data_IF_021274119914
#
_entry.id   IF_021274119914
#
_cell.length_a   1.000
_cell.length_b   1.000
_cell.length_c   1.000
_cell.angle_alpha   90.00
_cell.angle_beta   90.00
_cell.angle_gamma   90.00
#
_symmetry.space_group_name_H-M   'P 1'
#
loop_
_entity.id
_entity.type
_entity.pdbx_description
1 polymer ?
#
# COMPACT_ATOMS: atom_id res chain seq x y z
N UNK A 1 -29.07 -18.89 30.83
CA UNK A 1 -28.66 -18.18 30.00
C UNK A 1 -28.19 -16.60 30.20
N UNK A 2 -27.52 -16.79 31.41
CA UNK A 2 -26.45 -15.80 31.16
C UNK A 2 -24.84 -15.61 31.57
N UNK A 3 -24.18 -16.72 31.03
CA UNK A 3 -23.19 -17.58 31.41
C UNK A 3 -22.39 -17.30 30.08
N UNK A 4 -23.02 -17.07 29.45
CA UNK A 4 -22.81 -17.23 27.65
C UNK A 4 -21.82 -15.39 27.13
N UNK A 5 -22.53 -14.45 27.77
CA UNK A 5 -22.20 -13.24 27.39
C UNK A 5 -20.79 -12.89 27.84
N UNK A 6 -20.71 -13.65 29.35
CA UNK A 6 -19.17 -13.46 29.93
C UNK A 6 -18.17 -14.39 29.24
N UNK A 7 -18.64 -15.27 28.60
CA UNK A 7 -17.33 -15.96 28.00
C UNK A 7 -17.16 -15.09 26.51
N UNK A 8 -17.92 -15.04 25.63
CA UNK A 8 -17.79 -13.82 24.33
C UNK A 8 -16.98 -12.67 25.11
N UNK A 9 -17.18 -12.33 26.02
CA UNK A 9 -16.41 -10.64 26.90
C UNK A 9 -15.06 -11.20 27.12
N UNK A 10 -15.26 -12.09 27.54
CA UNK A 10 -13.75 -12.95 28.10
C UNK A 10 -12.78 -13.26 26.63
N UNK A 11 -13.15 -14.17 25.68
CA UNK A 11 -12.59 -14.26 24.39
C UNK A 11 -12.41 -13.22 24.02
N UNK A 12 -13.23 -11.83 23.89
CA UNK A 12 -13.04 -10.57 23.12
C UNK A 12 -11.61 -9.46 24.11
N UNK A 13 -11.21 -10.22 24.96
CA UNK A 13 -10.21 -9.85 25.66
C UNK A 13 -8.98 -10.21 25.52
N UNK A 14 -8.36 -11.20 24.77
CA UNK A 14 -7.23 -11.24 24.17
C UNK A 14 -7.49 -11.28 22.31
N UNK A 15 -6.92 -10.54 21.38
CA UNK A 15 -6.47 -11.18 20.26
C UNK A 15 -5.47 -12.48 19.96
N UNK A 16 -5.84 -13.10 18.99
CA UNK A 16 -5.39 -13.75 18.69
C UNK A 16 -3.55 -13.76 18.81
N UNK A 17 -3.11 -14.41 19.38
CA UNK A 17 -1.37 -13.97 19.19
C UNK A 17 -0.96 -14.47 17.59
N UNK A 18 0.12 -13.58 17.02
CA UNK A 18 0.01 -13.17 15.78
C UNK A 18 0.93 -15.04 15.17
N UNK A 19 1.52 -16.00 16.27
CA UNK A 19 1.46 -17.15 15.69
C UNK A 19 0.10 -18.07 15.05
N UNK A 20 -0.90 -17.70 16.01
CA UNK A 20 -2.26 -18.51 15.75
C UNK A 20 -2.71 -17.57 13.90
N UNK A 21 -2.27 -17.06 13.69
CA UNK A 21 -2.13 -16.16 12.60
C UNK A 21 -2.15 -16.76 11.34
N UNK A 22 -0.21 -16.54 11.08
CA UNK A 22 0.49 -17.30 10.23
C UNK A 22 -0.17 -18.13 9.81
N UNK A 23 -0.13 -19.12 8.68
CA UNK A 23 0.34 -20.46 8.20
C UNK A 23 1.22 -21.07 9.26
N UNK A 24 0.69 -22.31 9.33
CA UNK A 24 1.66 -23.44 9.78
C UNK A 24 2.77 -23.49 9.07
N UNK A 25 3.17 -23.68 7.73
CA UNK A 25 3.95 -24.09 6.83
C UNK A 25 5.04 -22.92 6.95
N UNK A 26 4.61 -21.91 6.98
CA UNK A 26 5.65 -21.21 7.43
C UNK A 26 6.20 -20.88 8.58
N UNK A 27 5.19 -20.71 9.84
CA UNK A 27 5.78 -21.12 11.05
C UNK A 27 7.08 -22.11 11.50
N UNK A 28 6.91 -23.43 10.22
CA UNK A 28 7.82 -24.40 10.70
C UNK A 28 9.35 -24.15 9.61
N UNK A 29 9.08 -22.86 8.31
CA UNK A 29 9.84 -22.75 7.36
C UNK A 29 11.32 -22.17 8.43
N UNK A 30 12.15 -22.93 7.81
CA UNK A 30 13.63 -21.80 8.48
C UNK A 30 13.54 -20.67 7.40
N UNK A 31 14.09 -19.57 7.90
CA UNK A 31 14.42 -18.46 7.23
C UNK A 31 15.78 -18.69 6.14
N UNK A 32 15.05 -18.76 5.12
CA UNK A 32 16.14 -18.52 3.80
C UNK A 32 17.33 -17.72 4.06
N UNK A 33 17.11 -16.40 4.90
CA UNK A 33 18.35 -15.61 4.91
C UNK A 33 18.44 -15.91 6.35
N UNK A 34 18.99 -17.32 7.09
CA UNK A 34 19.69 -17.30 7.99
C UNK A 34 20.62 -16.42 8.59
N UNK A 35 21.13 -16.01 9.99
CA UNK A 35 22.05 -15.26 10.06
C UNK A 35 23.68 -16.08 10.09
N UNK A 36 23.58 -17.43 9.30
CA UNK A 36 24.84 -17.48 8.72
C UNK A 36 24.97 -16.89 7.43
N UNK A 37 23.92 -16.68 6.53
CA UNK A 37 24.21 -15.79 5.23
C UNK A 37 24.53 -14.10 5.81
N UNK A 38 24.11 -14.15 6.96
CA UNK A 38 24.15 -12.71 7.57
C UNK A 38 25.74 -12.25 7.82
N UNK A 39 27.08 -13.05 7.16
CA UNK A 39 28.29 -12.79 7.50
C UNK A 39 28.41 -11.76 6.40
N UNK A 40 27.92 -10.64 6.60
CA UNK A 40 27.69 -8.81 5.78
C UNK A 40 28.78 -8.97 4.78
N UNK A 41 28.41 -9.48 3.08
CA UNK A 41 29.43 -9.51 2.45
C UNK A 41 29.81 -7.91 2.40
N UNK A 42 31.37 -7.53 3.03
CA UNK A 42 32.28 -6.49 3.17
C UNK A 42 32.91 -6.33 2.21
N UNK A 43 33.35 -5.10 2.21
CA UNK A 43 34.16 -5.02 0.43
C UNK A 43 35.64 -5.66 1.34
N UNK A 44 35.71 -5.71 2.52
CA UNK A 44 37.10 -6.93 3.13
C UNK A 44 37.14 -8.02 3.08
N UNK A 45 35.73 -9.00 2.89
CA UNK A 45 35.86 -10.15 2.35
C UNK A 45 36.15 -10.72 0.86
N UNK A 46 36.21 -11.70 0.78
CA UNK A 46 36.23 -12.82 -0.68
C UNK A 46 35.52 -13.01 -0.82
N UNK A 47 34.67 -13.25 -2.16
CA UNK A 47 33.21 -13.68 -1.93
C UNK A 47 33.56 -15.00 -3.08
N UNK A 48 33.65 -15.81 -2.32
CA UNK A 48 33.38 -17.09 -3.22
C UNK A 48 32.20 -18.22 -2.76
N UNK A 49 31.50 -17.87 -2.27
CA UNK A 49 30.02 -18.86 -2.25
C UNK A 49 29.07 -18.97 -2.48
N UNK A 50 28.92 -17.89 -4.15
CA UNK A 50 28.07 -17.94 -5.17
C UNK A 50 28.58 -18.40 -6.28
N UNK A 51 28.02 -18.64 -6.97
CA UNK A 51 28.00 -18.89 -8.66
C UNK A 51 28.76 -17.71 -9.52
N UNK A 52 29.08 -16.39 -9.00
CA UNK A 52 28.60 -15.10 -9.30
C UNK A 52 30.27 -14.90 -10.41
N UNK A 53 30.21 -14.47 -11.54
CA UNK A 53 31.78 -13.94 -12.29
C UNK A 53 32.01 -12.72 -11.92
N UNK A 54 33.50 -13.19 -11.47
CA UNK A 54 34.40 -11.88 -10.83
C UNK A 54 34.34 -10.87 -11.68
N UNK A 55 34.22 -11.10 -12.64
CA UNK A 55 34.22 -10.03 -14.08
C UNK A 55 32.85 -9.45 -14.68
N UNK A 56 32.98 -7.96 -15.13
CA UNK A 56 32.12 -6.56 -15.02
C UNK A 56 31.43 -6.10 -14.22
N UNK A 57 32.37 -5.68 -12.91
CA UNK A 57 31.69 -4.39 -12.05
C UNK A 57 30.74 -3.43 -12.53
N UNK A 58 29.77 -2.69 -11.81
CA UNK A 58 29.27 -3.72 -10.30
C UNK A 58 28.40 -4.29 -10.96
N UNK A 59 28.00 -5.12 -11.42
CA UNK A 59 26.47 -6.02 -11.94
C UNK A 59 26.59 -7.62 -11.94
N UNK A 60 28.10 -7.47 -11.48
CA UNK A 60 28.73 -9.03 -11.48
C UNK A 60 28.32 -9.98 -10.38
N UNK A 61 27.73 -9.01 -9.21
CA UNK A 61 27.39 -9.57 -8.01
C UNK A 61 25.98 -9.50 -7.60
N UNK A 62 25.67 -10.48 -6.57
CA UNK A 62 24.12 -10.50 -5.93
C UNK A 62 24.28 -9.16 -5.37
N UNK A 63 22.46 -8.49 -4.90
CA UNK A 63 22.35 -7.47 -4.61
C UNK A 63 22.21 -8.30 -2.52
N UNK A 64 22.47 -7.24 -1.64
CA UNK A 64 21.94 -7.32 -0.50
C UNK A 64 21.25 -7.47 0.11
N UNK A 65 21.00 -9.45 0.28
CA UNK A 65 19.36 -9.81 0.22
C UNK A 65 19.10 -9.56 1.68
N UNK A 66 19.55 -9.29 2.31
CA UNK A 66 18.89 -8.48 3.76
C UNK A 66 18.14 -6.96 3.67
N UNK A 67 18.99 -6.26 2.54
CA UNK A 67 18.49 -4.59 2.32
C UNK A 67 19.08 -3.75 3.83
N UNK A 68 19.77 -3.91 4.52
CA UNK A 68 19.87 -4.05 5.64
C UNK A 68 20.17 -1.93 5.56
N UNK A 69 20.96 -1.96 4.32
CA UNK A 69 21.02 -0.11 4.49
C UNK A 69 20.24 0.74 3.93
N UNK A 70 19.27 0.14 3.07
CA UNK A 70 17.72 0.47 2.40
C UNK A 70 16.82 0.72 3.78
N UNK A 71 17.06 -0.59 4.50
CA UNK A 71 16.06 -0.74 5.71
C UNK A 71 16.46 0.17 6.58
N UNK A 72 17.62 0.42 7.23
CA UNK A 72 18.25 1.64 8.17
C UNK A 72 17.65 2.99 7.76
N UNK A 73 18.14 3.32 6.66
CA UNK A 73 17.99 4.50 5.56
C UNK A 73 16.47 4.75 5.61
N UNK A 74 15.72 3.87 5.49
CA UNK A 74 14.28 3.91 5.23
C UNK A 74 13.43 4.23 6.87
N UNK A 75 14.35 3.50 7.98
CA UNK A 75 13.44 4.03 9.24
C UNK A 75 13.96 4.93 9.99
N UNK A 76 15.04 5.62 9.47
CA UNK A 76 15.87 7.21 9.90
C UNK A 76 14.82 7.59 9.81
N UNK A 77 14.26 7.92 8.06
CA UNK A 77 13.72 8.99 7.34
C UNK A 77 11.76 8.76 8.29
N UNK A 78 11.50 7.70 8.21
CA UNK A 78 9.78 7.59 8.38
C UNK A 78 9.50 7.37 10.02
N UNK A 79 11.07 7.28 11.18
CA UNK A 79 11.02 7.46 12.01
C UNK A 79 10.38 6.27 13.18
N UNK A 80 10.72 5.02 12.40
CA UNK A 80 10.51 3.90 12.97
C UNK A 80 11.59 3.12 13.31
N UNK A 81 12.04 1.64 13.86
CA UNK A 81 12.69 1.26 13.97
C UNK A 81 13.22 0.04 12.76
N UNK A 82 14.39 -0.28 12.56
CA UNK A 82 14.77 -0.84 11.48
C UNK A 82 14.23 -2.30 11.52
N UNK A 83 14.23 -2.59 12.40
CA UNK A 83 13.30 -4.25 12.51
C UNK A 83 11.67 -4.50 12.45
N UNK A 84 11.20 -2.89 12.22
CA UNK A 84 9.94 -2.81 11.86
C UNK A 84 9.38 -2.66 10.26
N UNK A 85 10.67 -2.70 9.54
CA UNK A 85 10.32 -2.46 7.97
C UNK A 85 10.91 -3.88 7.17
N UNK A 86 9.78 -4.02 6.48
CA UNK A 86 10.09 -4.74 5.52
C UNK A 86 10.05 -4.10 3.72
N UNK A 87 10.63 -4.63 2.72
CA UNK A 87 10.84 -4.33 1.52
C UNK A 87 10.20 -5.45 0.69
N UNK A 88 9.61 -5.04 -0.32
CA UNK A 88 9.78 -5.85 -1.26
C UNK A 88 9.42 -5.35 -2.77
N UNK A 89 10.06 -5.83 -3.81
CA UNK A 89 10.27 -5.48 -4.96
C UNK A 89 8.64 -4.85 -5.51
N UNK A 90 8.15 -3.84 -5.40
CA UNK A 90 6.90 -3.22 -5.94
C UNK A 90 5.41 -4.10 -4.80
N UNK A 91 4.15 -3.11 -5.33
CA UNK A 91 3.48 -3.06 -3.90
C UNK A 91 2.57 -4.69 -4.24
N UNK A 92 2.99 -5.17 -5.59
CA UNK A 92 2.42 -6.70 -6.18
C UNK A 92 3.26 -7.62 -4.54
N UNK A 93 4.44 -7.43 -4.99
CA UNK A 93 5.23 -8.65 -4.13
C UNK A 93 5.20 -8.54 -2.65
N UNK A 94 4.66 -7.38 -1.82
CA UNK A 94 4.79 -6.78 -1.09
C UNK A 94 3.20 -7.26 -0.47
N UNK A 95 1.94 -7.23 -1.20
CA UNK A 95 0.61 -7.67 -0.88
C UNK A 95 0.71 -9.20 -1.07
N UNK A 96 1.38 -9.33 -1.99
CA UNK A 96 1.34 -11.77 -1.93
C UNK A 96 2.43 -12.00 -0.96
N UNK A 97 2.90 -11.52 -0.42
CA UNK A 97 4.12 -11.51 0.79
C UNK A 97 2.95 -11.57 2.06
N UNK A 98 1.70 -10.62 2.20
CA UNK A 98 0.87 -10.71 3.09
C UNK A 98 0.16 -11.94 2.85
N UNK A 99 -0.54 -12.57 1.77
CA UNK A 99 -1.28 -13.01 1.61
C UNK A 99 -0.66 -15.20 1.58
N UNK A 100 0.70 -15.23 1.13
CA UNK A 100 1.83 -16.34 1.52
C UNK A 100 1.89 -16.37 3.33
N UNK A 101 2.21 -15.66 3.54
CA UNK A 101 2.16 -15.77 5.08
C UNK A 101 0.80 -16.18 6.07
N UNK A 102 -0.27 -15.62 5.90
CA UNK A 102 -1.50 -15.18 7.03
C UNK A 102 -2.40 -16.49 5.78
N UNK A 103 -2.74 -16.03 4.95
CA UNK A 103 -3.81 -16.86 3.74
C UNK A 103 -3.43 -18.69 3.95
N UNK A 104 -4.14 -19.63 4.25
CA UNK A 104 -4.05 -20.68 3.53
C UNK A 104 -5.34 -21.18 2.41
N UNK A 105 -4.88 -20.99 1.37
CA UNK A 105 -5.25 -21.28 0.30
C UNK A 105 -6.90 -22.24 0.25
N UNK A 106 -7.83 -22.10 -0.18
CA UNK A 106 -9.26 -22.43 -0.13
C UNK A 106 -10.16 -22.97 1.29
N UNK A 107 -8.91 -22.14 2.67
CA UNK A 107 -9.96 -22.00 3.57
C UNK A 107 -9.41 -20.81 4.13
N UNK A 108 -8.79 -19.71 4.32
CA UNK A 108 -8.91 -18.50 4.57
C UNK A 108 -9.71 -17.43 3.45
N UNK A 109 -10.36 -16.53 4.31
CA UNK A 109 -10.39 -15.18 3.47
C UNK A 109 -10.20 -14.10 3.89
N UNK A 110 -10.32 -12.83 3.16
CA UNK A 110 -9.93 -11.38 3.63
C UNK A 110 -10.95 -10.61 3.48
N UNK A 111 -11.28 -9.71 3.83
CA UNK A 111 -12.07 -8.33 3.61
C UNK A 111 -11.51 -7.22 3.28
N UNK A 112 -12.41 -6.81 1.92
CA UNK A 112 -11.69 -5.63 1.45
C UNK A 112 -12.91 -4.57 1.34
N UNK A 113 -12.36 -3.59 1.24
CA UNK A 113 -13.42 -2.38 1.24
C UNK A 113 -13.01 -1.40 0.12
N UNK A 114 -14.05 -1.87 -0.69
CA UNK A 114 -14.24 -0.70 -1.77
C UNK A 114 -15.31 -0.03 -2.04
N UNK A 115 -15.21 1.18 -2.81
CA UNK A 115 -13.81 0.67 -4.00
C UNK A 115 -12.72 1.21 -3.89
N UNK A 116 -11.57 0.34 -3.83
CA UNK A 116 -10.20 0.44 -3.78
C UNK A 116 -8.95 -0.10 -4.95
N UNK A 117 -8.20 -0.44 -4.18
CA UNK A 117 -6.55 -0.96 -5.04
C UNK A 117 -7.53 -2.13 -5.73
N UNK A 118 -7.26 -2.37 -7.13
CA UNK A 118 -7.54 -3.98 -7.45
C UNK A 118 -6.34 -5.05 -7.29
N UNK A 119 -5.53 -4.28 -6.60
CA UNK A 119 -4.77 -5.59 -6.51
C UNK A 119 -4.37 -6.62 -5.24
N UNK A 120 -5.24 -5.88 -4.28
CA UNK A 120 -5.30 -6.56 -2.91
C UNK A 120 -6.45 -7.67 -3.57
N UNK A 121 -7.45 -7.37 -4.25
CA UNK A 121 -8.24 -8.69 -5.04
C UNK A 121 -7.69 -9.83 -5.81
N UNK A 122 -6.65 -9.36 -6.53
CA UNK A 122 -6.03 -9.93 -7.58
C UNK A 122 -5.16 -10.58 -7.04
N UNK A 123 -4.53 -10.40 -5.81
CA UNK A 123 -3.79 -11.17 -5.29
C UNK A 123 -4.48 -12.46 -4.20
N UNK A 124 -5.37 -12.21 -4.01
CA UNK A 124 -6.48 -13.07 -3.06
C UNK A 124 -6.17 -14.25 -4.16
N UNK A 125 -7.10 -13.65 -5.65
CA UNK A 125 -7.88 -14.62 -6.51
C UNK A 125 -6.33 -15.50 -6.63
N UNK A 126 -5.16 -14.83 -6.78
CA UNK A 126 -4.01 -15.48 -7.38
C UNK A 126 -3.82 -16.38 -6.07
N UNK A 127 -3.55 -16.23 -4.93
CA UNK A 127 -3.70 -17.08 -3.55
C UNK A 127 -4.32 -18.28 -3.35
N UNK A 128 -5.65 -17.87 -4.37
CA UNK A 128 -7.04 -19.16 -3.92
C UNK A 128 -7.99 -18.44 -2.28
N UNK A 129 -7.43 -17.05 -2.14
CA UNK A 129 -8.07 -17.00 -0.78
C UNK A 129 -9.25 -16.01 -1.13
N UNK A 130 -10.43 -16.25 -0.83
CA UNK A 130 -12.02 -15.92 -0.94
C UNK A 130 -11.74 -14.30 -0.31
N UNK A 131 -12.45 -13.46 -1.57
CA UNK A 131 -12.44 -12.05 -1.04
C UNK A 131 -14.03 -11.64 -0.38
N UNK A 132 -14.21 -11.19 0.46
CA UNK A 132 -15.76 -10.41 0.77
C UNK A 132 -15.64 -9.27 0.87
N UNK A 133 -16.16 -8.47 0.03
CA UNK A 133 -16.14 -6.71 -0.33
C UNK A 133 -16.92 -6.20 0.48
N UNK A 134 -16.53 -5.19 1.30
CA UNK A 134 -17.35 -4.28 1.72
C UNK A 134 -17.41 -2.89 0.81
N UNK A 135 -18.53 -2.26 0.70
CA UNK A 135 -18.55 -0.89 0.21
C UNK A 135 -18.75 0.47 1.14
N UNK A 136 -17.98 1.11 1.00
CA UNK A 136 -17.45 2.22 1.40
C UNK A 136 -19.18 3.17 1.11
N UNK A 137 -19.39 4.03 2.10
CA UNK A 137 -20.67 4.75 2.35
C UNK A 137 -20.68 5.89 0.96
N UNK A 138 -21.90 6.67 0.48
CA UNK A 138 -21.74 7.95 -0.11
C UNK A 138 -20.81 8.86 -0.62
N UNK A 139 -20.37 8.92 0.81
CA UNK A 139 -18.88 10.10 0.93
C UNK A 139 -17.60 9.02 1.22
N UNK A 140 -17.79 8.02 0.51
CA UNK A 140 -16.27 6.83 0.50
C UNK A 140 -15.73 7.09 1.60
N UNK A 141 -16.89 6.87 3.00
CA UNK A 141 -16.57 6.45 4.25
C UNK A 141 -16.06 5.38 4.55
N UNK A 142 -15.18 4.38 5.47
CA UNK A 142 -15.46 3.37 5.96
C UNK A 142 -16.55 3.28 6.98
N UNK A 143 -16.96 2.56 7.30
CA UNK A 143 -17.63 1.79 8.18
C UNK A 143 -17.06 0.71 9.01
N UNK A 144 -16.21 0.39 10.26
CA UNK A 144 -16.08 -0.64 10.90
C UNK A 144 -17.05 -1.64 11.12
N UNK A 145 -18.55 -1.40 11.33
CA UNK A 145 -18.69 -2.31 12.26
C UNK A 145 -19.53 -3.67 10.57
N UNK A 146 -20.08 -2.53 9.45
CA UNK A 146 -19.89 -3.20 8.56
C UNK A 146 -18.96 -4.16 8.19
N UNK A 147 -17.55 -3.61 8.39
CA UNK A 147 -16.39 -4.79 7.66
C UNK A 147 -16.51 -6.10 8.81
N UNK A 148 -16.94 -5.72 9.98
CA UNK A 148 -16.69 -6.82 11.20
C UNK A 148 -17.82 -7.30 10.90
N UNK A 149 -18.80 -7.27 10.88
CA UNK A 149 -19.98 -8.10 10.05
C UNK A 149 -19.85 -8.97 8.90
N UNK A 150 -18.45 -8.73 7.75
CA UNK A 150 -18.11 -10.00 7.29
C UNK A 150 -16.96 -10.76 7.63
N UNK A 151 -16.41 -10.31 9.36
CA UNK A 151 -15.17 -11.01 9.36
C UNK A 151 -16.38 -12.38 9.99
N UNK A 152 -15.28 -13.54 10.07
CA UNK A 152 -15.47 -14.86 10.78
C UNK A 152 -14.06 -15.64 10.94
N UNK A 153 -14.11 -16.85 11.78
CA UNK A 153 -13.20 -17.20 12.34
C UNK A 153 -12.35 -17.73 11.33
N UNK A 154 -12.26 -17.50 10.28
CA UNK A 154 -11.44 -17.59 9.05
C UNK A 154 -10.80 -16.99 8.46
N UNK A 155 -11.37 -15.45 8.75
CA UNK A 155 -10.76 -14.40 8.15
C UNK A 155 -9.48 -13.69 8.65
N UNK A 156 -8.39 -13.42 8.08
CA UNK A 156 -7.23 -13.32 8.26
C UNK A 156 -6.51 -11.90 8.27
N UNK A 157 -7.06 -11.33 7.39
CA UNK A 157 -6.44 -10.13 6.45
C UNK A 157 -8.07 -8.95 6.52
N UNK A 158 -7.32 -7.40 6.85
CA UNK A 158 -8.75 -6.62 6.32
C UNK A 158 -7.85 -5.60 5.63
N UNK A 159 -8.03 -5.26 4.65
CA UNK A 159 -7.26 -4.32 3.70
C UNK A 159 -8.16 -3.19 3.51
N UNK A 160 -7.60 -1.71 3.68
CA UNK A 160 -8.01 -0.32 3.77
C UNK A 160 -6.68 0.23 3.26
N UNK A 161 -7.32 1.13 2.80
CA UNK A 161 -6.03 2.12 1.81
C UNK A 161 -7.10 3.48 2.18
N UNK A 162 -5.70 4.43 3.16
CA UNK A 162 -6.16 5.94 3.08
C UNK A 162 -4.80 6.77 3.20
N UNK A 163 -4.89 7.92 2.31
CA UNK A 163 -5.95 8.26 1.47
C UNK A 163 -6.02 6.83 0.65
N UNK A 164 -7.64 6.66 0.30
CA UNK A 164 -7.63 6.09 -0.64
C UNK A 164 -7.35 5.80 -2.06
N UNK A 165 -7.33 4.84 -3.29
CA UNK A 165 -7.61 5.52 -4.95
C UNK A 165 -8.70 4.18 -5.07
N UNK A 166 -9.50 4.76 -5.75
CA UNK A 166 -9.75 5.90 -6.48
C UNK A 166 -10.24 7.56 -5.77
N UNK A 167 -10.75 6.92 -4.92
CA UNK A 167 -11.55 8.16 -4.45
C UNK A 167 -10.98 9.40 -3.94
N UNK A 168 -9.59 9.39 -3.63
CA UNK A 168 -8.36 10.61 -2.81
C UNK A 168 -9.05 10.74 -1.41
N UNK A 169 -10.03 10.15 -0.75
CA UNK A 169 -10.51 10.42 0.77
C UNK A 169 -9.61 9.52 1.33
N UNK A 170 -9.20 10.29 2.46
CA UNK A 170 -8.88 9.44 3.80
C UNK A 170 -10.13 8.88 4.36
N UNK A 171 -9.65 7.54 5.29
CA UNK A 171 -10.73 6.77 6.02
C UNK A 171 -10.41 7.92 7.62
N UNK A 172 -11.81 7.81 8.38
CA UNK A 172 -11.67 8.06 9.55
C UNK A 172 -11.14 7.37 10.30
N UNK A 173 -10.08 8.05 10.88
CA UNK A 173 -8.96 7.77 11.97
C UNK A 173 -9.94 6.24 12.91
N UNK A 174 -10.88 6.94 13.76
CA UNK A 174 -11.88 6.53 14.62
C UNK A 174 -12.22 5.17 14.30
N UNK A 175 -12.93 5.13 13.07
CA UNK A 175 -13.06 3.61 12.04
C UNK A 175 -11.81 2.94 12.61
N UNK A 176 -10.86 3.52 11.96
CA UNK A 176 -9.65 2.31 11.64
C UNK A 176 -9.11 1.96 13.06
N UNK A 177 -9.21 2.68 13.86
CA UNK A 177 -9.04 2.16 15.67
C UNK A 177 -9.93 1.15 16.11
N UNK A 178 -11.40 1.41 16.14
CA UNK A 178 -12.05 0.08 15.91
C UNK A 178 -11.87 -1.09 15.76
N UNK A 179 -11.52 -0.83 14.03
CA UNK A 179 -11.04 -2.33 13.67
C UNK A 179 -9.41 -2.91 13.93
N UNK A 180 -9.06 -1.99 14.48
CA UNK A 180 -7.85 -2.51 15.41
C UNK A 180 -8.19 -3.45 16.32
N UNK A 181 -8.94 -2.44 17.45
CA UNK A 181 -9.46 -3.35 18.87
C UNK A 181 -10.01 -4.34 18.72
N UNK A 182 -11.04 -4.52 18.10
CA UNK A 182 -11.89 -5.28 17.41
C UNK A 182 -11.81 -6.96 17.13
N UNK A 183 -11.03 -6.06 15.56
CA UNK A 183 -10.14 -7.73 14.75
C UNK A 183 -9.49 -8.45 15.24
N UNK A 184 -9.63 -9.46 15.05
CA UNK A 184 -8.79 -10.48 15.54
C UNK A 184 -8.34 -11.34 14.32
N UNK A 185 -7.45 -10.49 14.18
CA UNK A 185 -6.55 -10.73 12.95
C UNK A 185 -5.77 -9.10 12.42
N UNK A 186 -4.87 -9.27 11.44
CA UNK A 186 -4.34 -8.60 10.93
C UNK A 186 -5.26 -7.17 10.30
N UNK A 187 -4.91 -6.06 10.54
CA UNK A 187 -5.49 -4.88 9.78
C UNK A 187 -4.08 -4.13 8.86
N UNK A 188 -4.65 -4.16 7.42
CA UNK A 188 -3.56 -3.74 6.87
C UNK A 188 -4.28 -2.26 6.35
N UNK A 189 -2.93 -1.20 6.42
CA UNK A 189 -3.45 0.63 6.01
C UNK A 189 -2.63 1.07 4.89
N UNK A 190 -3.16 0.66 3.70
CA UNK A 190 -2.16 1.09 2.85
C UNK A 190 -2.64 3.05 2.72
N UNK A 191 -1.27 3.05 2.85
CA UNK A 191 -0.83 4.62 3.01
C UNK A 191 0.26 4.58 1.90
N UNK A 192 0.22 4.30 0.66
CA UNK A 192 0.87 4.84 -0.99
C UNK A 192 1.00 5.99 -0.97
N UNK A 193 -0.37 7.24 -0.53
CA UNK A 193 -0.48 8.32 -0.42
C UNK A 193 -0.12 9.04 0.74
N UNK A 194 -0.09 8.41 2.01
CA UNK A 194 -0.23 9.85 2.95
C UNK A 194 1.02 10.54 2.95
N UNK A 195 1.67 10.72 2.07
CA UNK A 195 2.82 12.33 1.99
C UNK A 195 1.98 13.23 1.52
N UNK A 196 1.14 13.59 0.77
CA UNK A 196 0.34 14.31 0.40
C UNK A 196 -1.27 14.58 1.19
N UNK A 197 -1.17 13.48 2.38
CA UNK A 197 -2.18 13.99 3.33
C UNK A 197 -2.02 14.91 4.60
N UNK A 198 -3.08 15.12 4.73
CA UNK A 198 -3.21 15.95 6.23
C UNK A 198 -3.02 15.23 7.41
N UNK A 199 -3.05 14.04 7.42
CA UNK A 199 -3.97 13.05 8.52
C UNK A 199 -2.09 12.30 8.76
N UNK A 200 -1.48 12.37 10.15
CA UNK A 200 -0.77 11.26 10.36
C UNK A 200 -0.84 10.01 10.39
N UNK A 201 0.51 9.63 10.05
CA UNK A 201 0.83 8.22 9.09
C UNK A 201 0.54 7.13 10.73
N UNK A 202 -0.51 6.29 10.11
CA UNK A 202 -0.50 4.90 11.10
C UNK A 202 0.52 3.99 12.02
N UNK A 203 1.86 4.49 10.94
CA UNK A 203 3.18 3.68 11.59
C UNK A 203 3.16 4.55 12.96
N UNK A 204 3.10 5.43 13.44
CA UNK A 204 2.92 6.39 14.39
C UNK A 204 2.36 5.83 15.78
N UNK A 205 1.44 4.68 15.52
CA UNK A 205 1.04 3.85 16.22
C UNK A 205 1.09 2.25 16.64
N UNK A 206 2.31 1.75 15.84
CA UNK A 206 2.81 0.72 15.58
C UNK A 206 2.57 -0.18 17.25
N UNK A 207 3.19 0.69 18.33
CA UNK A 207 3.48 0.28 19.69
C UNK A 207 2.07 0.33 20.16
N UNK A 208 0.96 0.41 19.08
CA UNK A 208 -0.20 0.59 20.48
C UNK A 208 -1.07 -0.99 19.78
N UNK A 209 -0.84 -1.05 18.75
CA UNK A 209 -1.61 -1.95 17.95
C UNK A 209 -0.65 -3.23 17.12
N UNK A 210 -0.52 -4.14 17.77
CA UNK A 210 0.06 -5.26 17.34
C UNK A 210 -0.02 -6.12 15.92
N UNK A 211 -1.80 -6.16 16.01
CA UNK A 211 -1.67 -6.40 14.29
C UNK A 211 -2.27 -5.58 13.33
N UNK A 212 -1.45 -4.02 13.62
CA UNK A 212 -1.40 -3.26 12.62
C UNK A 212 -0.34 -3.86 11.75
N UNK A 213 -0.33 -3.25 10.21
CA UNK A 213 0.38 -3.24 9.13
C UNK A 213 0.48 -1.78 8.22
N UNK A 214 1.24 -1.04 7.93
CA UNK A 214 1.06 -0.16 7.19
C UNK A 214 2.04 0.06 6.11
N UNK A 215 1.37 -0.05 5.12
CA UNK A 215 2.03 -0.36 3.47
C UNK A 215 2.51 0.95 3.21
N UNK A 216 3.58 1.32 2.69
CA UNK A 216 4.50 2.45 1.84
C UNK A 216 4.55 1.90 0.71
N UNK A 217 5.11 3.07 -0.51
CA UNK A 217 5.93 2.93 -1.36
C UNK A 217 6.56 4.44 -1.89
N UNK A 218 7.85 3.92 -2.45
CA UNK A 218 8.77 5.25 -3.49
C UNK A 218 7.61 5.46 -4.08
N UNK A 219 6.83 5.31 -5.22
CA UNK A 219 6.10 5.28 -6.43
C UNK A 219 5.56 6.51 -6.71
N UNK A 220 5.30 7.20 -5.28
CA UNK A 220 4.04 8.80 -5.54
C UNK A 220 5.16 9.77 -5.29
N UNK A 221 4.87 9.81 -3.68
CA UNK A 221 5.95 11.31 -3.32
C UNK A 221 7.55 11.05 -3.65
N UNK A 222 8.04 9.90 -3.73
CA UNK A 222 8.99 10.08 -3.86
C UNK A 222 9.73 10.14 -5.65
N UNK A 223 8.42 9.95 -6.58
CA UNK A 223 8.32 10.05 -7.89
C UNK A 223 9.46 8.34 -8.46
N UNK A 224 9.33 7.36 -7.61
CA UNK A 224 10.65 6.63 -8.15
C UNK A 224 9.74 5.16 -8.58
N UNK A 225 8.55 5.83 -8.88
CA UNK A 225 7.95 4.36 -9.36
C UNK A 225 8.30 3.29 -10.50
N UNK A 226 9.88 3.49 -11.21
CA UNK A 226 10.24 2.79 -12.06
C UNK A 226 11.32 1.88 -11.36
N UNK A 227 11.94 2.18 -9.87
CA UNK A 227 12.49 0.96 -9.29
C UNK A 227 12.22 0.25 -8.73
N UNK A 228 10.91 0.49 -8.59
CA UNK A 228 9.83 -0.86 -8.19
C UNK A 228 10.40 -0.90 -6.33
N UNK A 229 10.23 -0.23 -5.32
CA UNK A 229 10.43 -0.06 -3.82
C UNK A 229 9.23 0.38 -2.75
N UNK A 230 8.92 -0.83 -2.68
CA UNK A 230 7.85 -0.60 -1.68
C UNK A 230 7.90 -1.17 -0.54
N UNK A 231 7.19 -0.66 0.94
CA UNK A 231 7.75 -1.19 2.19
C UNK A 231 6.47 -1.05 3.05
N UNK A 232 6.99 -2.07 4.14
CA UNK A 232 6.07 -2.24 4.79
C UNK A 232 6.37 -1.93 6.69
N UNK A 233 5.39 -1.45 6.99
CA UNK A 233 5.85 -1.45 8.59
C UNK A 233 5.17 -2.47 9.69
N UNK A 234 5.29 -2.93 10.67
CA UNK A 234 4.61 -3.58 11.79
C UNK A 234 5.84 -3.99 12.60
N UNK A 235 5.14 -4.53 14.30
CA UNK A 235 6.18 -5.20 15.06
C UNK A 235 7.14 -5.59 14.28
N UNK A 236 8.04 -6.26 14.76
CA UNK A 236 9.04 -6.83 14.38
C UNK A 236 8.63 -8.12 14.47
N UNK A 237 8.09 -9.05 15.38
CA UNK A 237 7.67 -10.38 15.04
C UNK A 237 6.75 -10.73 13.69
N UNK A 238 6.05 -9.66 13.17
CA UNK A 238 4.83 -9.70 11.87
C UNK A 238 6.48 -9.63 10.64
N UNK A 239 7.49 -8.60 11.05
CA UNK A 239 8.29 -8.44 10.12
C UNK A 239 9.14 -9.77 10.20
N UNK A 240 9.61 -10.25 10.94
CA UNK A 240 10.11 -11.60 11.02
C UNK A 240 9.12 -12.58 10.06
N UNK A 241 8.51 -12.98 10.50
CA UNK A 241 7.22 -13.68 9.88
C UNK A 241 7.24 -13.32 8.11
N UNK A 242 7.07 -12.02 7.76
CA UNK A 242 7.31 -11.93 6.48
C UNK A 242 8.29 -12.00 5.59
N UNK A 243 9.93 -12.03 6.52
CA UNK A 243 10.78 -11.86 5.98
C UNK A 243 11.32 -13.64 6.01
N UNK A 244 10.38 -14.59 6.60
CA UNK A 244 10.32 -15.93 5.73
C UNK A 244 9.54 -15.98 4.83
N UNK A 245 9.05 -15.75 4.37
CA UNK A 245 8.13 -15.51 2.77
C UNK A 245 8.69 -14.70 1.64
N UNK A 246 9.68 -14.01 2.22
CA UNK A 246 10.09 -13.17 1.19
C UNK A 246 11.65 -14.02 0.50
N UNK A 247 11.59 -13.62 -1.15
CA UNK A 247 12.29 -14.39 -1.98
C UNK A 247 13.67 -13.61 -1.47
N UNK A 248 15.02 -14.48 -1.42
CA UNK A 248 16.36 -14.12 -1.73
C UNK A 248 16.68 -13.58 -3.04
N UNK A 249 17.37 -12.17 -2.49
CA UNK A 249 17.33 -11.07 -3.55
C UNK A 249 16.34 -10.46 -4.38
N UNK A 250 15.21 -10.54 -3.70
CA UNK A 250 13.72 -9.92 -4.13
C UNK A 250 13.89 -8.17 -4.69
N UNK A 251 14.93 -7.54 -4.20
CA UNK A 251 15.27 -6.32 -4.70
C UNK A 251 16.50 -6.23 -5.21
N UNK A 252 16.59 -6.10 -6.95
CA UNK A 252 17.89 -5.92 -7.48
C UNK A 252 18.90 -4.37 -6.96
N UNK A 253 20.32 -4.73 -6.84
CA UNK A 253 21.06 -3.74 -6.41
C UNK A 253 20.82 -2.28 -7.21
N UNK A 254 20.61 -2.21 -8.60
CA UNK A 254 20.56 -0.82 -8.68
C UNK A 254 19.24 -0.31 -8.10
N UNK A 255 18.17 -1.00 -7.95
CA UNK A 255 16.96 -0.39 -7.38
C UNK A 255 17.36 0.07 -5.58
N UNK A 256 18.13 -0.64 -5.07
CA UNK A 256 18.40 -0.42 -3.71
C UNK A 256 19.16 1.19 -3.77
N UNK A 257 20.35 0.71 -4.64
CA UNK A 257 21.07 1.76 -5.03
C UNK A 257 20.41 3.54 -5.04
N UNK A 258 19.61 3.60 -6.30
CA UNK A 258 18.65 4.24 -6.32
C UNK A 258 18.12 5.10 -5.24
N UNK A 259 17.06 3.94 -4.57
CA UNK A 259 16.13 4.19 -3.45
C UNK A 259 17.20 5.02 -2.27
N UNK A 260 18.71 4.34 -1.50
CA UNK A 260 18.85 5.25 -0.68
C UNK A 260 20.07 6.51 -1.18
N UNK A 261 20.52 6.92 -2.64
CA UNK A 261 20.68 7.60 -2.93
C UNK A 261 19.24 9.12 -2.92
N UNK A 262 18.62 8.61 -2.83
CA UNK A 262 16.99 9.52 -2.83
C UNK A 262 16.95 9.55 -1.68
N UNK A 263 16.98 8.74 -0.96
CA UNK A 263 16.33 9.35 0.68
C UNK A 263 17.78 9.55 0.90
N UNK A 264 18.84 9.84 0.42
CA UNK A 264 20.04 11.30 1.19
C UNK A 264 18.82 13.15 1.07
N UNK A 265 18.88 12.74 -0.09
CA UNK A 265 17.93 14.58 0.20
C UNK A 265 16.40 14.73 0.22
N UNK A 266 15.71 14.34 1.16
CA UNK A 266 14.24 14.49 1.57
C UNK A 266 13.15 15.88 1.05
N UNK A 267 14.57 16.90 0.82
CA UNK A 267 14.29 18.20 0.56
C UNK A 267 13.23 18.37 -0.82
N UNK A 268 13.88 17.74 -2.00
CA UNK A 268 13.57 17.61 -3.17
C UNK A 268 12.09 16.82 -3.27
N UNK A 269 12.02 15.46 -2.39
CA UNK A 269 10.74 14.71 -2.46
C UNK A 269 9.35 15.69 -1.76
N UNK A 270 9.93 16.05 -0.58
CA UNK A 270 9.56 17.46 -0.39
C UNK A 270 8.36 18.28 -1.20
N UNK A 271 9.52 18.84 -1.83
CA UNK A 271 8.88 20.06 -2.99
C UNK A 271 8.44 19.59 -4.28
N UNK A 272 8.48 17.91 -4.09
CA UNK A 272 7.84 17.85 -5.33
C UNK A 272 6.05 17.16 -5.11
N UNK A 273 6.32 17.26 -3.77
CA UNK A 273 4.93 17.02 -2.83
C UNK A 273 4.02 17.94 -2.66
N UNK A 274 4.81 18.93 -2.33
CA UNK A 274 4.35 20.72 -2.37
C UNK A 274 3.60 21.18 -3.32
N UNK A 275 4.64 20.86 -4.67
CA UNK A 275 4.15 21.64 -6.19
C UNK A 275 2.78 20.45 -6.42
N UNK A 276 2.77 19.06 -6.17
CA UNK A 276 1.38 18.73 -6.48
C UNK A 276 0.37 18.78 -5.57
N UNK A 277 0.22 19.32 -4.38
CA UNK A 277 -0.76 19.94 -3.62
C UNK A 277 -1.49 20.93 -4.11
N UNK A 278 -0.06 22.34 -4.22
CA UNK A 278 -0.69 23.38 -4.80
C UNK A 278 -1.10 23.03 -6.25
N UNK A 279 -0.66 22.15 -7.11
CA UNK A 279 -1.25 22.06 -8.22
C UNK A 279 -2.98 21.96 -8.67
N UNK A 280 -2.50 20.25 -7.84
CA UNK A 280 -4.08 19.60 -6.87
C UNK A 280 -5.30 20.94 -6.75
N UNK A 281 -4.84 21.84 -5.75
CA UNK A 281 -5.89 22.89 -5.74
C UNK A 281 -6.64 23.46 -6.75
N UNK A 282 -5.22 23.89 -7.21
CA UNK A 282 -5.85 24.86 -8.86
C UNK A 282 -6.64 23.62 -10.01
N UNK A 283 -6.22 22.69 -10.07
CA UNK A 283 -7.18 22.10 -10.79
C UNK A 283 -8.73 21.53 -10.30
N UNK A 284 -8.51 21.35 -9.03
CA UNK A 284 -10.19 21.10 -8.44
C UNK A 284 -11.04 22.26 -8.81
N UNK A 285 -10.45 23.58 -8.74
CA UNK A 285 -10.88 25.11 -9.25
C UNK A 285 -11.35 25.04 -10.96
N UNK A 286 -10.53 24.47 -11.37
CA UNK A 286 -10.34 24.47 -13.06
C UNK A 286 -11.72 23.40 -13.38
N UNK A 287 -11.55 22.13 -12.33
CA UNK A 287 -12.54 21.19 -13.14
C UNK A 287 -14.02 21.70 -12.87
N UNK A 288 -14.29 22.79 -11.81
CA UNK A 288 -15.42 22.91 -11.07
C UNK A 288 -16.00 24.11 -11.98
N UNK A 289 -15.36 24.36 -12.90
CA UNK A 289 -16.02 25.52 -13.77
C UNK A 289 -16.08 25.04 -15.50
N UNK A 290 -16.14 23.53 -15.58
CA UNK A 290 -16.13 22.87 -16.66
C UNK A 290 -17.85 22.30 -17.03
N UNK A 291 -18.69 23.18 -17.80
CA UNK A 291 -20.12 22.53 -17.37
C UNK A 291 -20.51 20.74 -17.59
N UNK A 292 -19.27 20.23 -18.32
CA UNK A 292 -19.75 18.22 -18.22
C UNK A 292 -19.05 18.00 -16.61
N UNK A 293 -18.67 18.65 -15.91
CA UNK A 293 -18.29 18.35 -14.59
C UNK A 293 -19.38 18.29 -13.64
N UNK A 294 -19.43 17.10 -13.08
CA UNK A 294 -20.75 16.88 -12.28
C UNK A 294 -20.39 17.53 -10.73
N UNK A 295 -18.90 16.41 -10.55
CA UNK A 295 -18.50 16.82 -8.95
C UNK A 295 -17.42 16.51 -9.21
N UNK A 296 -16.32 16.84 -8.41
CA UNK A 296 -14.89 16.85 -8.19
C UNK A 296 -15.12 16.84 -6.41
N UNK A 297 -14.95 15.15 -6.30
CA UNK A 297 -14.37 14.88 -4.95
C UNK A 297 -12.84 15.39 -4.03
N UNK A 298 -13.82 15.21 -2.52
CA UNK A 298 -11.89 15.80 -2.11
C UNK A 298 -10.99 15.03 -2.37
N UNK A 299 -9.55 15.71 -2.41
CA UNK A 299 -8.33 14.82 -2.60
C UNK A 299 -7.50 14.61 -1.27
N UNK A 300 -6.68 13.92 -0.67
CA UNK A 300 -5.40 13.73 0.07
C UNK A 300 -4.37 13.04 -0.74
N UNK A 301 -4.33 12.96 -2.26
CA UNK A 301 -3.28 12.39 -2.95
C UNK A 301 -3.03 12.96 -4.13
N UNK A 302 -1.79 12.65 -4.77
CA UNK A 302 -1.39 13.01 -6.22
C UNK A 302 -2.68 13.00 -7.42
N UNK A 303 -3.56 12.60 -7.17
CA UNK A 303 -4.98 12.65 -8.03
C UNK A 303 -6.82 13.22 -7.99
N UNK A 304 -7.24 13.68 -8.80
CA UNK A 304 -8.54 13.90 -8.84
C UNK A 304 -9.44 12.41 -8.64
N UNK A 305 -10.62 12.19 -8.42
CA UNK A 305 -12.20 11.51 -8.71
C UNK A 305 -12.73 12.53 -9.26
N UNK A 306 -13.15 12.65 -10.66
CA UNK A 306 -14.12 13.48 -11.20
C UNK A 306 -15.10 12.84 -11.89
N UNK A 307 -16.43 13.29 -11.13
CA UNK A 307 -17.84 12.66 -12.09
C UNK A 307 -18.02 13.47 -13.27
N UNK A 308 -18.28 13.01 -14.14
CA UNK A 308 -19.13 13.66 -15.76
C UNK A 308 -20.56 13.18 -15.82
N UNK A 309 -21.20 14.02 -16.64
CA UNK A 309 -22.09 13.65 -17.33
C UNK A 309 -22.19 12.40 -17.86
N UNK A 310 -21.40 11.90 -18.83
CA UNK A 310 -20.83 11.08 -19.69
C UNK A 310 -19.62 10.73 -19.25
N UNK A 311 -19.03 9.72 -18.75
CA UNK A 311 -17.36 9.64 -18.44
C UNK A 311 -17.01 8.93 -19.37
N UNK A 312 -17.82 7.98 -20.21
CA UNK A 312 -17.26 7.06 -21.39
C UNK A 312 -17.22 7.70 -22.57
N UNK A 313 -17.81 8.88 -22.75
CA UNK A 313 -17.56 9.94 -24.05
C UNK A 313 -16.35 10.51 -23.70
N UNK A 314 -16.25 11.43 -22.67
CA UNK A 314 -15.49 11.96 -22.37
C UNK A 314 -13.92 11.36 -22.48
N UNK A 315 -13.37 10.22 -21.66
CA UNK A 315 -12.69 9.53 -22.10
C UNK A 315 -11.84 9.34 -23.61
N UNK A 316 -13.34 8.26 -24.06
CA UNK A 316 -13.03 8.15 -25.50
C UNK A 316 -12.32 9.73 -26.00
N UNK A 317 -13.12 10.78 -25.84
CA UNK A 317 -12.79 11.81 -26.89
C UNK A 317 -11.01 12.16 -26.42
N UNK A 318 -10.66 12.26 -24.97
CA UNK A 318 -9.55 12.55 -24.21
C UNK A 318 -8.65 11.26 -25.17
N UNK A 319 -8.70 9.89 -24.97
CA UNK A 319 -8.23 9.25 -25.68
C UNK A 319 -7.65 9.42 -27.38
N UNK A 320 -8.82 10.06 -28.26
CA UNK A 320 -8.99 10.46 -29.23
C UNK A 320 -7.81 11.66 -29.75
N UNK A 321 -7.88 12.67 -28.49
CA UNK A 321 -6.60 13.33 -28.40
C UNK A 321 -5.29 12.95 -27.84
N UNK A 322 -5.24 11.29 -27.43
CA UNK A 322 -3.75 11.21 -26.98
C UNK A 322 -3.57 11.02 -25.53
N UNK A 323 -4.67 11.73 -24.79
CA UNK A 323 -4.91 12.14 -23.36
C UNK A 323 -5.06 10.80 -22.40
N UNK A 324 -4.44 10.61 -21.61
CA UNK A 324 -4.79 8.81 -21.05
C UNK A 324 -5.12 9.75 -19.99
N UNK A 325 -6.04 9.08 -19.20
CA UNK A 325 -6.97 9.08 -17.98
C UNK A 325 -7.16 7.70 -17.44
N UNK A 326 -7.28 7.20 -15.75
CA UNK A 326 -7.58 6.61 -15.28
C UNK A 326 -9.17 6.34 -15.59
N UNK A 327 -10.00 5.26 -16.26
CA UNK A 327 -11.49 5.12 -16.32
C UNK A 327 -11.66 4.04 -14.76
N UNK A 328 -12.72 4.94 -14.43
CA UNK A 328 -13.66 4.54 -12.72
C UNK A 328 -14.57 4.21 -12.97
N UNK A 329 -15.69 4.26 -14.33
CA UNK A 329 -16.80 3.96 -14.36
C UNK A 329 -17.91 2.67 -13.57
N UNK A 330 -16.45 1.65 -14.43
CA UNK A 330 -17.02 0.43 -13.81
C UNK A 330 -16.35 -0.18 -12.02
N UNK A 331 -16.25 0.59 -11.86
CA UNK A 331 -15.58 0.60 -9.76
C UNK A 331 -16.57 0.61 -9.46
N UNK A 332 -17.65 -0.09 -8.14
CA UNK A 332 -18.58 0.29 -7.63
C UNK A 332 -18.19 2.11 -7.27
N UNK A 333 -19.78 2.73 -6.85
CA UNK A 333 -19.55 3.73 -6.67
C UNK A 333 -18.90 4.99 -7.13
N UNK A 334 -18.27 4.54 -8.51
CA UNK A 334 -17.46 5.39 -9.04
C UNK A 334 -18.25 5.77 -10.76
N UNK A 335 -19.52 5.51 -10.51
CA UNK A 335 -20.58 5.80 -11.82
C UNK A 335 -19.92 7.41 -12.40
N UNK A 336 -19.95 6.46 -13.65
CA UNK A 336 -19.54 8.35 -14.40
C UNK A 336 -18.35 9.22 -14.05
N UNK A 337 -17.17 8.59 -13.28
CA UNK A 337 -16.32 9.41 -12.60
C UNK A 337 -14.95 8.11 -13.32
N UNK A 338 -14.03 9.80 -13.77
CA UNK A 338 -12.74 9.60 -13.58
C UNK A 338 -11.49 9.96 -13.26
N UNK A 339 -10.88 9.02 -12.81
CA UNK A 339 -9.41 9.68 -11.66
C UNK A 339 -8.55 10.37 -12.79
N UNK A 340 -7.99 11.48 -12.41
CA UNK A 340 -7.02 12.67 -13.43
C UNK A 340 -5.70 12.50 -12.20
N UNK A 341 -4.76 12.04 -12.83
CA UNK A 341 -3.73 12.05 -12.18
C UNK A 341 -3.20 13.75 -12.01
N UNK A 342 -2.73 14.08 -11.15
CA UNK A 342 -1.90 15.30 -10.77
C UNK A 342 -0.71 15.55 -11.63
N UNK A 343 -0.38 15.76 -12.88
CA UNK A 343 0.73 16.11 -13.57
C UNK A 343 1.63 17.38 -13.65
N UNK A 344 2.79 17.67 -14.29
CA UNK A 344 3.24 18.90 -14.44
C UNK A 344 2.15 19.97 -15.41
N UNK A 345 2.66 21.26 -14.81
CA UNK A 345 1.68 22.21 -14.87
C UNK A 345 1.18 22.48 -16.64
N UNK A 346 2.09 21.99 -17.83
CA UNK A 346 1.71 22.05 -19.16
C UNK A 346 0.78 20.89 -19.65
N UNK A 347 0.88 19.72 -18.75
CA UNK A 347 0.16 18.34 -19.08
C UNK A 347 -1.13 18.65 -18.56
N UNK A 348 -1.30 19.47 -17.61
CA UNK A 348 -2.04 19.46 -16.66
C UNK A 348 -3.41 20.91 -17.54
N UNK A 349 -2.76 21.95 -18.10
CA UNK A 349 -3.05 22.66 -18.69
C UNK A 349 -3.43 22.20 -20.13
N UNK A 350 -3.20 21.01 -20.76
CA UNK A 350 -3.56 20.39 -22.61
C UNK A 350 -4.93 19.64 -22.10
N UNK A 351 -4.60 19.11 -21.06
CA UNK A 351 -5.96 17.89 -20.41
C UNK A 351 -7.03 19.58 -20.05
N UNK A 352 -6.89 20.73 -19.54
CA UNK A 352 -8.00 21.45 -19.09
C UNK A 352 -8.56 22.20 -20.65
N UNK A 353 -7.78 22.41 -21.92
CA UNK A 353 -7.50 22.95 -22.57
C UNK A 353 -8.28 21.99 -23.63
N UNK A 354 -8.37 20.50 -23.59
CA UNK A 354 -9.19 19.45 -24.29
C UNK A 354 -10.47 19.38 -23.85
N UNK A 355 -11.08 19.50 -22.85
CA UNK A 355 -12.21 19.45 -21.94
C UNK A 355 -13.17 20.78 -21.87
N UNK A 356 -12.34 21.79 -22.24
CA UNK A 356 -12.81 23.01 -22.81
C UNK A 356 -13.54 22.71 -24.36
N UNK A 357 -12.75 22.05 -25.00
CA UNK A 357 -13.68 21.97 -26.23
C UNK A 357 -14.59 20.96 -26.55
N UNK A 358 -14.70 20.18 -25.40
CA UNK A 358 -15.69 19.14 -25.38
C UNK A 358 -16.70 19.69 -25.66
#
# INVERSE_FOLDING_TARGET
MRVNIWVKLFELLFMKPLKELVRTNVLNMDMQVSDNDSRVRTESCVWLDRDENPYNSPYNRYPDSSMAVLKASIAKIKNVQTANVFIANGRYALVDSMYRCFCTPGVNNVVIVEPTYDVYRTMAELNCVENRSVLLDADFQLNADRVLEQCDENTKLIWLCSPNTPTGIAANPAEVEVLLEMFDGIVVVDESYVDFSSQLSWRTRLGKFDNLVVLNTMDNSWGCAAIGVAMLYASSELVNMLNRVALPFGLNSLSQKVAIDQLRDTFEAEKRVRFIILERQRMISAFMDLSICVQVYPSETNFLLVKFEDAQAVYKYLLDKGIVVKNCADMPLCENCLRITIGAKPENNELLSALRQY
#
